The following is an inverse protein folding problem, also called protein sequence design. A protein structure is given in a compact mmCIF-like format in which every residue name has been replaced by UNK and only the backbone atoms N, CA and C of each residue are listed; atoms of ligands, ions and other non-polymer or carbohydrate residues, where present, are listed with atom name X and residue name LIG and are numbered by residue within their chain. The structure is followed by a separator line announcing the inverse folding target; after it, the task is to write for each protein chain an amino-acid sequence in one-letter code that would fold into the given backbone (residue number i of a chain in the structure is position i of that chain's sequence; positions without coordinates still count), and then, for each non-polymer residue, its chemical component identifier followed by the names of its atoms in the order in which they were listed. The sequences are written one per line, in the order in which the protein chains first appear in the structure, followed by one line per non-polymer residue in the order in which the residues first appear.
data_IF_715458601960
#
_entry.id   IF_715458601960
#
_cell.length_a   1.000
_cell.length_b   1.000
_cell.length_c   1.000
_cell.angle_alpha   90.00
_cell.angle_beta   90.00
_cell.angle_gamma   90.00
#
_symmetry.space_group_name_H-M   'P 1'
#
loop_
_entity.id
_entity.type
_entity.pdbx_description
1 polymer ?
#
# COMPACT_ATOMS: atom_id res chain seq x y z
N UNK A 1 -11.86 20.85 -3.08
CA UNK A 1 -12.21 19.74 -2.68
C UNK A 1 -13.39 18.94 -3.68
N UNK A 2 -12.54 17.56 -4.26
CA UNK A 2 -13.41 17.24 -5.38
C UNK A 2 -14.44 16.28 -4.45
N UNK A 3 -16.02 16.72 -4.11
CA UNK A 3 -16.99 16.31 -3.53
C UNK A 3 -17.24 15.27 -4.10
N UNK A 4 -17.08 14.06 -3.55
CA UNK A 4 -17.10 12.49 -4.53
C UNK A 4 -18.64 12.09 -4.36
N UNK A 5 -19.62 12.88 -5.11
CA UNK A 5 -21.00 12.83 -4.96
C UNK A 5 -21.48 10.80 -4.79
N UNK A 6 -21.98 10.50 -4.17
CA UNK A 6 -22.66 9.46 -3.39
C UNK A 6 -24.12 9.49 -3.53
N UNK A 7 -24.66 8.28 -4.75
CA UNK A 7 -25.85 7.64 -4.23
C UNK A 7 -26.14 6.77 -2.85
N UNK A 8 -27.37 7.64 -2.31
CA UNK A 8 -27.79 7.16 -1.01
C UNK A 8 -27.97 5.47 -1.54
N UNK A 9 -26.81 4.46 -0.11
CA UNK A 9 -26.28 3.22 -0.03
C UNK A 9 -25.57 2.81 -0.80
N UNK A 10 -24.82 3.67 -0.94
CA UNK A 10 -22.93 3.64 -2.08
C UNK A 10 -22.23 2.97 -0.39
N UNK A 11 -21.43 2.04 -0.40
CA UNK A 11 -20.65 1.55 0.77
C UNK A 11 -19.24 2.26 0.46
N UNK A 12 -18.71 2.59 1.37
CA UNK A 12 -17.14 3.37 1.50
C UNK A 12 -16.39 1.95 0.91
N UNK A 13 -15.42 2.27 0.26
CA UNK A 13 -14.29 1.04 -0.52
C UNK A 13 -13.18 1.35 -0.10
N UNK A 14 -12.54 0.42 0.03
CA UNK A 14 -10.88 0.40 0.52
C UNK A 14 -10.22 -0.85 -0.02
N UNK A 15 -8.52 -0.46 -0.63
CA UNK A 15 -7.49 -1.01 -1.67
C UNK A 15 -6.49 -1.85 -0.62
N UNK A 16 -6.60 -2.80 -0.02
CA UNK A 16 -5.56 -3.43 0.42
C UNK A 16 -4.17 -3.79 -0.20
N UNK A 17 -2.91 -3.35 -0.86
CA UNK A 17 -1.93 -4.00 -1.45
C UNK A 17 -1.31 -4.89 -1.00
N UNK A 18 -0.99 -5.78 -0.92
CA UNK A 18 -0.04 -7.02 -0.89
C UNK A 18 1.24 -6.74 -1.84
N UNK A 19 2.46 -6.18 -1.36
CA UNK A 19 3.47 -6.17 -2.61
C UNK A 19 4.54 -7.25 -1.99
N UNK A 20 4.25 -8.26 -1.46
CA UNK A 20 5.08 -9.65 -1.17
C UNK A 20 5.48 -10.02 -2.39
N UNK A 21 6.78 -10.40 -3.05
CA UNK A 21 7.32 -11.08 -3.69
C UNK A 21 7.72 -12.55 -3.37
N UNK A 22 7.31 -13.29 -2.21
CA UNK A 22 7.45 -14.74 -1.68
C UNK A 22 5.94 -15.58 -2.48
N UNK A 23 6.47 -16.43 -2.98
CA UNK A 23 5.61 -17.24 -3.64
C UNK A 23 6.21 -18.98 -2.70
N UNK A 24 5.52 -18.98 -1.67
CA UNK A 24 5.36 -20.23 -0.75
C UNK A 24 4.48 -20.67 -1.22
N UNK A 25 4.43 -22.17 -1.05
CA UNK A 25 3.12 -23.31 -1.28
C UNK A 25 2.46 -23.71 0.26
N UNK A 26 3.23 -23.46 0.91
CA UNK A 26 3.39 -23.95 2.77
C UNK A 26 2.74 -23.21 3.71
N UNK A 27 3.12 -21.70 3.28
CA UNK A 27 2.91 -20.68 4.52
C UNK A 27 2.12 -19.53 3.69
N UNK A 28 1.48 -18.70 4.75
CA UNK A 28 0.24 -17.38 3.94
C UNK A 28 1.52 -16.26 3.95
N UNK A 29 1.70 -15.45 3.33
CA UNK A 29 2.41 -14.10 3.33
C UNK A 29 2.34 -13.43 4.15
N UNK A 30 3.26 -12.78 4.97
CA UNK A 30 3.15 -11.81 6.18
C UNK A 30 2.50 -10.38 5.54
N UNK A 31 2.50 -10.63 4.65
CA UNK A 31 1.73 -9.01 3.91
C UNK A 31 0.10 -9.55 3.67
N UNK A 32 0.20 -10.69 3.37
CA UNK A 32 -1.14 -11.37 2.99
C UNK A 32 -1.93 -11.37 4.11
N UNK A 33 -0.97 -11.81 4.89
CA UNK A 33 -1.84 -12.44 6.66
C UNK A 33 -2.48 -10.82 7.27
N UNK A 34 -1.33 -9.84 7.32
CA UNK A 34 -2.22 -8.15 7.31
C UNK A 34 -3.10 -7.79 6.68
N UNK A 35 -3.31 -7.64 5.43
CA UNK A 35 -3.83 -6.82 4.83
C UNK A 35 -5.52 -8.47 4.89
N UNK A 36 -5.59 -9.48 5.18
CA UNK A 36 -6.56 -10.39 5.81
C UNK A 36 -7.21 -9.60 7.35
N UNK A 37 -6.40 -9.08 7.80
CA UNK A 37 -6.46 -8.70 9.59
C UNK A 37 -7.23 -7.29 9.29
N UNK A 38 -6.53 -6.30 8.14
CA UNK A 38 -7.66 -5.11 7.84
C UNK A 38 -8.95 -5.41 7.06
N UNK A 39 -9.07 -6.33 6.36
CA UNK A 39 -10.10 -6.57 5.53
C UNK A 39 -11.04 -7.09 6.51
N UNK A 40 -11.17 -7.67 7.62
CA UNK A 40 -11.60 -8.25 8.70
C UNK A 40 -12.05 -6.63 9.39
N UNK A 41 -11.57 -5.88 9.91
CA UNK A 41 -11.41 -4.44 10.29
C UNK A 41 -12.24 -3.86 9.74
N UNK A 42 -11.75 -3.68 8.35
CA UNK A 42 -12.77 -3.35 7.57
C UNK A 42 -14.66 -3.48 7.34
N UNK A 43 -14.60 -4.55 7.21
CA UNK A 43 -16.22 -5.39 7.06
C UNK A 43 -16.71 -4.71 8.44
N UNK A 44 -15.95 -5.16 9.84
CA UNK A 44 -16.45 -4.87 11.20
C UNK A 44 -17.20 -2.89 10.58
N UNK A 45 -16.41 -2.60 10.27
CA UNK A 45 -16.60 -1.15 9.66
C UNK A 45 -17.93 -0.54 8.19
N UNK A 46 -18.47 -1.73 8.14
CA UNK A 46 -19.24 -1.95 6.48
C UNK A 46 -18.57 -1.51 5.77
N UNK A 47 -17.12 -1.18 5.72
CA UNK A 47 -15.83 -0.70 4.56
C UNK A 47 -16.08 -1.82 3.51
N UNK A 48 -16.30 -2.12 2.10
CA UNK A 48 -16.26 -2.99 1.09
C UNK A 48 -14.24 -3.01 1.09
N UNK A 49 -13.87 -4.31 1.06
CA UNK A 49 -11.98 -4.22 0.98
C UNK A 49 -12.23 -5.16 -0.54
N UNK A 50 -10.76 -4.51 -1.18
CA UNK A 50 -10.01 -5.45 -1.97
C UNK A 50 -9.04 -5.86 -2.15
N UNK A 51 -8.80 -6.97 -2.22
CA UNK A 51 -7.28 -7.18 -1.91
C UNK A 51 -6.87 -7.52 -3.10
N UNK A 52 -5.67 -6.44 -3.37
CA UNK A 52 -4.53 -6.60 -4.79
C UNK A 52 -3.29 -7.46 -4.52
N UNK A 53 -3.36 -8.65 -4.75
CA UNK A 53 -1.73 -9.47 -4.51
C UNK A 53 -0.77 -8.65 -5.46
N UNK A 54 0.13 -8.52 -5.65
CA UNK A 54 0.79 -7.73 -6.99
C UNK A 54 1.68 -9.36 -6.91
N UNK A 55 1.93 -10.03 -6.67
CA UNK A 55 2.46 -11.70 -7.26
C UNK A 55 1.69 -11.79 -8.04
N UNK A 56 0.07 -12.08 -8.10
CA UNK A 56 -0.97 -12.04 -9.33
C UNK A 56 -0.62 -11.22 -10.34
N UNK A 57 0.10 -9.97 -10.49
CA UNK A 57 -0.15 -9.41 -11.55
C UNK A 57 1.36 -9.21 -12.23
N UNK A 58 1.08 -9.44 -13.84
CA UNK A 58 2.73 -9.26 -14.51
C UNK A 58 2.53 -7.48 -15.27
N UNK A 59 2.76 -7.20 -14.12
CA UNK A 59 3.10 -5.14 -14.25
C UNK A 59 4.26 -4.75 -15.02
N UNK A 60 4.78 -4.45 -15.77
CA UNK A 60 5.64 -3.92 -16.25
C UNK A 60 6.65 -2.48 -16.15
N UNK A 61 7.65 -2.25 -15.82
CA UNK A 61 7.90 -0.98 -15.73
C UNK A 61 7.74 0.51 -16.69
N UNK A 62 7.89 1.84 -16.54
CA UNK A 62 7.22 2.47 -17.56
C UNK A 62 8.62 2.74 -18.48
N UNK A 63 7.71 3.00 -19.86
CA UNK A 63 9.01 3.04 -20.85
C UNK A 63 9.14 4.17 -21.61
N UNK A 64 8.48 5.45 -20.52
CA UNK A 64 7.91 6.92 -21.07
C UNK A 64 7.47 7.27 -22.09
N UNK A 65 6.68 6.76 -22.72
CA UNK A 65 5.84 6.52 -24.22
C UNK A 65 4.95 7.73 -23.81
N UNK A 66 4.84 8.53 -22.41
CA UNK A 66 3.62 9.74 -22.59
C UNK A 66 2.42 9.22 -22.67
N UNK A 67 2.03 8.31 -23.36
CA UNK A 67 0.45 7.78 -23.65
C UNK A 67 -0.62 8.14 -22.55
N UNK A 68 -0.18 8.50 -21.71
CA UNK A 68 -1.00 8.50 -20.43
C UNK A 68 -1.36 9.85 -20.43
N UNK A 69 -0.57 10.37 -20.32
CA UNK A 69 -0.75 12.11 -21.06
C UNK A 69 -2.39 12.42 -20.98
N UNK A 70 -2.99 11.42 -22.24
CA UNK A 70 -4.14 11.90 -23.16
C UNK A 70 -5.19 10.57 -22.62
N UNK A 71 -5.01 9.39 -22.13
CA UNK A 71 -6.02 8.53 -21.29
C UNK A 71 -5.65 8.63 -19.65
N UNK A 72 -5.03 9.31 -19.16
CA UNK A 72 -5.14 9.09 -17.62
C UNK A 72 -4.83 6.93 -17.51
N UNK A 73 -3.99 6.55 -18.13
CA UNK A 73 -4.09 5.12 -18.24
C UNK A 73 -3.03 4.43 -18.72
N UNK A 74 -1.83 3.44 -18.55
CA UNK A 74 -0.73 3.27 -19.15
C UNK A 74 -1.16 2.82 -20.77
N UNK A 75 -0.92 3.33 -21.69
CA UNK A 75 -1.31 2.12 -22.74
C UNK A 75 -0.46 1.64 -23.37
N UNK A 76 -0.28 0.99 -22.49
CA UNK A 76 0.39 -0.70 -22.58
C UNK A 76 0.89 -1.71 -21.41
N UNK A 77 0.23 -1.32 -20.66
CA UNK A 77 -0.11 -2.21 -19.31
C UNK A 77 -1.48 -2.65 -18.98
N UNK A 78 -2.39 -3.20 -19.38
CA UNK A 78 -3.60 -3.73 -19.04
C UNK A 78 -4.18 -3.95 -17.44
N UNK A 79 -2.71 -4.63 -16.83
CA UNK A 79 -3.20 -5.12 -15.64
C UNK A 79 -2.53 -4.19 -14.25
N UNK A 80 -1.35 -3.00 -14.82
CA UNK A 80 -1.89 -1.97 -14.35
C UNK A 80 -2.69 -1.11 -13.92
N UNK A 81 -3.47 -1.00 -15.34
CA UNK A 81 -5.13 0.08 -15.67
C UNK A 81 -5.68 -0.23 -14.66
N UNK A 82 -5.80 -2.22 -14.29
CA UNK A 82 -7.36 -2.45 -13.60
C UNK A 82 -6.40 -2.61 -12.15
N UNK A 83 -5.35 -2.20 -11.63
CA UNK A 83 -5.07 -2.11 -10.24
C UNK A 83 -5.78 -0.27 -9.86
N UNK A 84 -4.78 0.19 -10.68
CA UNK A 84 -4.79 2.02 -10.85
C UNK A 84 -6.52 1.85 -10.87
N UNK A 85 -7.36 1.77 -11.16
CA UNK A 85 -9.09 1.68 -11.52
C UNK A 85 -9.45 1.17 -10.20
N UNK A 86 -9.08 0.23 -9.89
CA UNK A 86 -9.39 -0.26 -8.09
C UNK A 86 -8.70 0.83 -7.15
N UNK A 87 -7.62 1.66 -7.41
CA UNK A 87 -7.34 2.55 -6.72
C UNK A 87 -8.24 3.82 -6.34
N UNK A 88 -8.45 4.35 -7.55
CA UNK A 88 -9.22 5.61 -7.86
C UNK A 88 -10.77 4.89 -7.63
N UNK A 89 -11.22 3.95 -7.17
CA UNK A 89 -12.69 4.01 -7.25
C UNK A 89 -12.44 3.73 -5.64
N UNK A 90 -11.49 3.78 -4.86
CA UNK A 90 -11.40 3.71 -3.01
C UNK A 90 -11.64 4.69 -2.66
N UNK A 91 -11.79 5.09 -1.29
CA UNK A 91 -11.74 5.91 -0.34
C UNK A 91 -10.62 5.60 0.59
N UNK A 92 -9.92 4.71 0.57
CA UNK A 92 -8.85 4.25 1.33
C UNK A 92 -8.02 3.14 0.60
N UNK A 93 -6.66 3.54 0.67
CA UNK A 93 -5.30 2.73 0.41
C UNK A 93 -5.31 2.42 1.49
N UNK A 94 -4.54 0.92 1.41
CA UNK A 94 -3.39 0.41 2.41
C UNK A 94 -2.17 -0.19 1.65
N UNK A 95 -1.28 0.49 1.93
CA UNK A 95 -0.09 -0.55 1.51
C UNK A 95 0.43 -0.83 2.71
N UNK A 96 0.97 -2.50 2.01
CA UNK A 96 1.68 -3.67 2.85
C UNK A 96 2.62 -4.14 2.36
N UNK A 97 3.76 -3.35 2.84
CA UNK A 97 5.51 -3.53 2.05
C UNK A 97 6.11 -4.51 3.11
N UNK A 98 6.95 -5.45 2.60
CA UNK A 98 7.91 -6.06 3.33
C UNK A 98 9.06 -5.54 2.61
N UNK A 99 9.77 -5.33 3.53
CA UNK A 99 11.68 -5.09 3.02
C UNK A 99 12.54 -5.67 2.31
N UNK A 100 12.59 -5.35 1.32
CA UNK A 100 12.85 -5.95 -0.03
C UNK A 100 13.95 -4.59 -0.98
N UNK A 101 15.24 -4.17 -0.49
CA UNK A 101 16.03 -3.05 -1.36
C UNK A 101 15.66 -1.92 -1.82
N UNK A 102 14.73 -1.27 -1.38
CA UNK A 102 14.29 -1.34 -0.03
C UNK A 102 13.38 -1.37 -0.22
N UNK A 103 12.34 -1.56 -1.53
CA UNK A 103 10.81 -2.02 -1.32
C UNK A 103 10.54 -3.19 -2.25
N UNK A 104 9.35 -3.78 -2.38
CA UNK A 104 9.51 -5.17 -3.60
C UNK A 104 9.20 -4.68 -4.90
N UNK A 105 9.79 -4.71 -5.72
CA UNK A 105 10.20 -4.39 -7.57
C UNK A 105 8.43 -3.66 -7.88
N UNK A 106 7.84 -5.26 -7.66
CA UNK A 106 6.35 -4.65 -8.53
C UNK A 106 5.78 -3.49 -8.00
N UNK A 107 6.24 -3.80 -6.54
CA UNK A 107 5.34 -2.37 -5.74
C UNK A 107 6.08 -0.68 -6.34
N UNK A 108 7.44 -1.06 -6.39
CA UNK A 108 8.04 0.01 -7.46
C UNK A 108 7.62 0.28 -8.52
N UNK A 109 7.33 -0.56 -9.23
CA UNK A 109 6.88 0.01 -10.88
C UNK A 109 5.37 0.31 -10.83
N UNK A 110 4.45 0.04 -9.62
CA UNK A 110 3.56 0.73 -9.22
C UNK A 110 2.76 2.21 -9.17
N UNK A 111 3.82 2.40 -8.18
CA UNK A 111 4.27 3.71 -7.54
C UNK A 111 5.09 4.30 -8.97
N UNK A 112 5.60 4.39 -9.85
CA UNK A 112 6.61 4.86 -10.61
C UNK A 112 5.26 5.14 -12.02
N UNK A 113 4.50 3.99 -12.29
CA UNK A 113 3.56 4.42 -13.44
C UNK A 113 2.62 5.26 -12.59
N UNK A 114 1.84 5.37 -11.30
CA UNK A 114 1.03 6.30 -10.82
C UNK A 114 1.43 7.76 -10.93
N UNK A 115 3.12 8.02 -10.76
CA UNK A 115 3.48 8.83 -10.53
C UNK A 115 4.19 9.77 -11.97
N UNK A 116 3.95 8.77 -13.10
CA UNK A 116 4.77 9.23 -14.55
C UNK A 116 3.06 9.75 -14.77
N UNK A 117 1.81 9.50 -14.30
CA UNK A 117 0.61 9.37 -14.47
C UNK A 117 0.44 10.92 -14.20
N UNK A 118 0.59 11.09 -13.18
CA UNK A 118 0.17 12.33 -12.35
C UNK A 118 1.11 13.80 -12.64
N UNK A 119 2.28 13.43 -12.67
CA UNK A 119 3.82 14.31 -13.37
C UNK A 119 3.49 14.89 -14.41
N UNK A 120 2.88 13.91 -15.71
CA UNK A 120 2.44 14.25 -16.69
C UNK A 120 2.02 15.39 -16.84
N UNK A 121 0.84 15.08 -16.30
CA UNK A 121 -0.51 16.31 -16.18
C UNK A 121 -0.38 17.74 -15.08
N UNK A 122 0.35 17.45 -14.22
CA UNK A 122 1.16 18.37 -13.26
C UNK A 122 1.89 19.42 -13.80
N UNK A 123 3.17 18.86 -14.14
CA UNK A 123 3.77 19.97 -15.43
C UNK A 123 3.59 20.70 -16.21
N UNK A 124 2.34 20.43 -16.66
CA UNK A 124 1.21 21.69 -17.87
C UNK A 124 0.49 22.05 -17.06
N UNK A 125 -0.20 21.79 -15.80
CA UNK A 125 -0.95 22.67 -14.96
C UNK A 125 -0.02 22.27 -13.51
N UNK A 126 -0.20 22.99 -12.69
CA UNK A 126 0.57 23.11 -11.38
C UNK A 126 -0.36 22.59 -10.23
N UNK A 127 -2.15 23.44 -11.11
CA UNK A 127 -3.09 23.41 -9.94
C UNK A 127 -3.62 21.99 -10.25
N UNK A 128 -3.26 21.03 -11.09
CA UNK A 128 -3.46 20.01 -11.56
C UNK A 128 -3.68 19.20 -10.15
N UNK A 129 -5.27 18.22 -10.01
CA UNK A 129 -4.96 17.19 -9.24
C UNK A 129 -5.63 16.02 -9.76
N UNK A 130 -4.77 15.25 -9.35
CA UNK A 130 -4.96 13.36 -9.30
C UNK A 130 -6.47 12.74 -9.62
N UNK A 131 -6.63 11.69 -10.12
CA UNK A 131 -8.11 10.98 -9.70
C UNK A 131 -7.46 10.51 -8.28
N UNK A 132 -6.17 10.56 -7.63
CA UNK A 132 -5.82 9.96 -6.56
C UNK A 132 -5.64 10.88 -5.17
N UNK A 133 -5.79 12.72 -5.81
CA UNK A 133 -5.84 13.28 -4.70
C UNK A 133 -6.04 13.35 -3.55
N UNK A 134 -5.43 13.43 -2.64
CA UNK A 134 -5.63 13.21 -1.03
C UNK A 134 -6.51 11.79 -0.53
N UNK A 135 -6.25 10.51 -1.29
CA UNK A 135 -6.99 9.61 -0.75
C UNK A 135 -6.29 9.62 0.13
N UNK A 136 -6.69 8.73 1.64
CA UNK A 136 -6.02 8.62 3.03
C UNK A 136 -5.48 7.07 2.60
N UNK A 137 -4.10 7.40 2.87
CA UNK A 137 -2.66 6.14 2.23
C UNK A 137 -2.44 5.81 4.03
N UNK A 138 -2.76 4.66 4.25
CA UNK A 138 -1.95 3.67 5.71
C UNK A 138 -0.76 3.01 4.93
N UNK A 139 0.57 3.37 5.55
CA UNK A 139 1.60 2.22 4.75
C UNK A 139 1.91 1.90 6.31
N UNK A 140 2.08 -0.09 5.90
CA UNK A 140 2.67 -0.86 7.17
C UNK A 140 3.58 -1.34 6.55
N UNK A 141 4.89 -1.37 6.86
CA UNK A 141 5.92 -2.14 6.44
C UNK A 141 6.50 -3.22 7.88
N UNK A 142 7.10 -4.27 6.84
CA UNK A 142 7.12 -5.26 8.37
C UNK A 142 8.86 -6.44 7.43
N UNK A 143 9.52 -6.89 8.15
CA UNK A 143 10.56 -7.71 7.65
C UNK A 143 11.04 -8.60 8.81
N UNK A 144 12.68 -9.18 8.62
CA UNK A 144 13.04 -10.29 9.10
C UNK A 144 13.81 -9.55 10.91
N UNK A 145 13.63 -8.23 11.03
CA UNK A 145 13.95 -8.03 12.21
C UNK A 145 12.97 -7.39 13.23
N UNK A 146 13.55 -7.64 14.81
CA UNK A 146 12.80 -7.42 15.83
C UNK A 146 12.70 -5.88 15.75
N UNK A 147 12.44 -5.55 17.04
CA UNK A 147 12.16 -4.05 17.60
C UNK A 147 13.27 -3.43 17.17
N UNK A 148 14.83 -3.69 17.36
CA UNK A 148 15.47 -2.89 16.74
C UNK A 148 15.66 -2.66 15.37
N UNK A 149 14.98 -3.17 15.00
CA UNK A 149 15.05 -2.93 13.11
C UNK A 149 13.36 -2.18 12.83
N UNK A 150 13.22 -1.56 13.69
CA UNK A 150 11.61 -0.91 13.24
C UNK A 150 11.82 0.60 12.67
N UNK A 151 12.81 0.97 13.06
CA UNK A 151 13.60 2.29 12.53
C UNK A 151 13.84 2.67 10.84
N UNK A 152 14.49 1.47 10.98
CA UNK A 152 15.11 0.98 9.73
C UNK A 152 14.31 0.81 8.53
N UNK A 153 12.96 -0.11 9.17
CA UNK A 153 12.07 0.04 8.01
C UNK A 153 11.08 1.15 8.01
N UNK A 154 11.22 1.80 8.90
CA UNK A 154 10.24 2.92 8.75
C UNK A 154 11.39 3.84 7.50
N UNK A 155 12.47 4.74 8.36
CA UNK A 155 13.48 4.98 7.01
C UNK A 155 13.31 4.47 5.55
N UNK A 156 13.83 3.05 5.32
CA UNK A 156 13.94 2.69 4.23
C UNK A 156 12.54 1.87 3.65
N UNK A 157 11.49 1.51 3.98
CA UNK A 157 10.44 1.53 3.50
C UNK A 157 9.19 2.32 3.45
N UNK A 158 8.60 2.84 4.71
CA UNK A 158 7.71 3.59 4.68
C UNK A 158 7.79 4.77 4.59
N UNK A 159 9.28 5.52 4.95
CA UNK A 159 9.31 6.76 4.33
C UNK A 159 9.33 6.90 2.52
N UNK A 160 10.39 5.82 2.19
CA UNK A 160 10.25 6.08 0.81
C UNK A 160 8.91 5.49 -0.41
N UNK A 161 8.01 4.84 0.65
CA UNK A 161 6.52 4.66 0.11
C UNK A 161 6.12 6.12 0.07
N UNK A 162 5.89 6.81 0.87
CA UNK A 162 5.21 8.00 1.67
C UNK A 162 5.63 9.40 0.39
N UNK A 163 7.22 9.00 0.28
CA UNK A 163 7.76 10.21 -0.48
C UNK A 163 7.28 9.94 -2.39
N UNK A 164 6.97 8.44 -2.63
CA UNK A 164 6.07 8.04 -3.71
C UNK A 164 4.57 9.08 -4.27
N UNK A 165 4.16 8.75 -2.80
CA UNK A 165 2.58 8.83 -2.24
C UNK A 165 2.68 10.38 -2.76
N UNK A 166 3.19 10.99 -2.12
CA UNK A 166 3.65 12.78 -2.05
C UNK A 166 3.61 12.99 -3.56
N UNK A 167 4.18 12.52 -4.39
CA UNK A 167 4.50 12.72 -6.15
C UNK A 167 3.48 12.41 -6.66
N UNK A 168 2.47 11.75 -6.32
CA UNK A 168 1.27 10.73 -6.58
C UNK A 168 -0.21 11.78 -6.16
N UNK A 169 0.23 12.60 -5.56
CA UNK A 169 -0.60 13.21 -4.13
C UNK A 169 -1.59 12.28 -3.42
N UNK A 170 -1.16 11.05 -3.49
CA UNK A 170 -1.84 10.64 -2.36
C UNK A 170 -1.67 11.27 -1.05
N UNK A 171 -2.43 11.12 0.07
CA UNK A 171 -1.90 11.55 1.35
C UNK A 171 -1.84 10.63 2.24
N UNK A 172 -0.54 10.43 2.75
CA UNK A 172 -0.18 9.34 4.23
C UNK A 172 -0.35 9.88 5.49
N UNK A 173 -0.91 8.86 5.98
CA UNK A 173 -1.47 8.86 6.92
C UNK A 173 -0.68 8.71 8.28
N UNK A 174 0.11 9.46 9.22
CA UNK A 174 0.74 9.17 10.11
C UNK A 174 0.07 8.57 11.34
N UNK A 175 0.59 7.52 12.38
CA UNK A 175 0.14 6.46 13.44
C UNK A 175 -0.07 8.06 14.39
N UNK A 176 1.50 8.50 14.56
CA UNK A 176 1.51 9.45 15.30
C UNK A 176 3.29 10.47 14.84
N UNK A 177 3.34 10.90 15.75
CA UNK A 177 4.75 12.27 15.53
C UNK A 177 5.53 11.56 14.78
N UNK A 178 6.00 10.31 15.92
CA UNK A 178 7.30 9.20 15.55
C UNK A 178 6.81 9.13 13.75
N UNK A 179 6.18 8.17 14.14
CA UNK A 179 5.72 7.06 13.15
C UNK A 179 5.03 8.01 12.02
N UNK A 180 5.29 9.03 11.63
CA UNK A 180 4.75 10.09 10.40
C UNK A 180 4.41 9.32 9.15
N UNK A 181 4.84 8.24 9.13
CA UNK A 181 4.66 7.78 7.57
C UNK A 181 3.81 6.39 7.88
N UNK A 182 3.58 6.13 8.87
CA UNK A 182 2.52 4.34 8.74
C UNK A 182 2.96 4.02 9.70
N UNK A 183 3.43 2.43 9.78
CA UNK A 183 3.67 1.57 10.85
C UNK A 183 4.53 0.64 10.39
N UNK A 184 5.65 0.06 11.42
CA UNK A 184 6.66 -1.28 10.69
C UNK A 184 6.26 -1.98 12.00
N UNK A 185 5.91 -3.61 11.87
CA UNK A 185 5.68 -4.71 12.34
C UNK A 185 7.16 -5.35 12.63
N UNK A 186 7.47 -5.59 14.31
CA UNK A 186 8.70 -6.63 14.35
C UNK A 186 8.54 -8.25 14.22
N UNK A 187 9.35 -9.07 13.81
CA UNK A 187 9.32 -10.12 14.58
C UNK A 187 9.01 -10.36 15.70
N UNK A 188 8.53 -11.60 16.39
CA UNK A 188 9.24 -11.95 17.86
C UNK A 188 10.54 -12.88 17.78
N UNK A 189 10.37 -13.50 16.61
CA UNK A 189 12.36 -14.04 16.66
C UNK A 189 11.71 -14.93 15.65
N UNK A 190 13.15 -15.43 15.23
CA UNK A 190 13.48 -15.97 14.08
C UNK A 190 13.38 -17.77 14.60
N UNK A 191 12.70 -18.42 14.29
CA UNK A 191 12.78 -19.75 14.19
C UNK A 191 13.81 -20.85 14.02
N UNK A 192 14.45 -21.38 15.19
CA UNK A 192 15.40 -22.33 14.49
C UNK A 192 14.53 -23.94 13.85
N UNK A 193 14.98 -24.12 12.47
CA UNK A 193 14.31 -24.75 11.85
C UNK A 193 15.36 -25.31 10.65
N UNK A 194 15.15 -26.71 9.71
CA UNK A 194 16.49 -27.01 8.49
C UNK A 194 15.92 -26.19 7.60
N UNK A 195 14.87 -25.30 7.52
CA UNK A 195 14.82 -24.55 6.40
C UNK A 195 16.23 -23.52 5.77
N UNK A 196 16.42 -23.50 4.43
CA UNK A 196 17.07 -22.78 3.82
C UNK A 196 17.06 -20.67 4.15
N UNK A 197 15.31 -20.90 4.25
CA UNK A 197 14.76 -19.47 4.23
C UNK A 197 14.74 -19.33 6.36
N UNK A 198 15.07 -18.31 6.66
CA UNK A 198 14.47 -18.26 8.10
C UNK A 198 13.19 -18.08 8.11
N UNK A 199 12.82 -18.74 9.25
CA UNK A 199 11.09 -18.64 9.84
C UNK A 199 11.13 -18.06 10.63
N UNK A 200 10.11 -16.89 10.32
CA UNK A 200 10.04 -15.70 11.30
C UNK A 200 8.27 -15.67 12.22
N UNK A 201 8.68 -16.02 13.83
CA UNK A 201 7.15 -16.19 13.98
C UNK A 201 7.14 -14.67 14.85
N UNK A 202 5.74 -13.92 14.60
CA UNK A 202 5.23 -13.35 14.97
C UNK A 202 4.09 -13.36 16.56
N UNK A 203 4.28 -12.01 17.17
CA UNK A 203 3.08 -11.95 18.04
C UNK A 203 2.06 -11.45 17.33
N UNK A 204 1.17 -12.19 16.86
CA UNK A 204 0.17 -12.02 16.15
C UNK A 204 -0.77 -11.15 16.71
N UNK A 205 -1.17 -11.46 18.42
CA UNK A 205 -1.86 -10.92 19.33
C UNK A 205 -2.03 -9.64 19.69
N UNK A 206 -0.35 -8.87 19.77
CA UNK A 206 -0.06 -7.73 19.62
C UNK A 206 0.09 -6.91 18.30
N UNK A 207 0.37 -7.39 17.70
CA UNK A 207 0.25 -6.92 15.73
C UNK A 207 -0.93 -6.89 15.79
N UNK A 208 -2.04 -7.71 15.67
CA UNK A 208 -3.19 -7.55 15.04
C UNK A 208 -4.09 -5.96 15.64
N UNK A 209 -3.67 -6.01 17.67
CA UNK A 209 -3.84 -5.02 17.59
C UNK A 209 -3.57 -3.70 17.23
N UNK A 210 -2.28 -3.66 17.07
CA UNK A 210 -1.76 -2.45 16.45
C UNK A 210 -2.21 -2.32 14.75
N UNK A 211 -2.26 -3.13 14.01
CA UNK A 211 -2.74 -3.10 12.79
C UNK A 211 -4.67 -2.41 12.83
N UNK A 212 -4.74 -2.74 13.57
CA UNK A 212 -6.14 -2.53 13.93
C UNK A 212 -6.44 -1.06 14.42
N UNK A 213 -6.00 -0.60 15.77
CA UNK A 213 -5.31 0.75 15.86
C UNK A 213 -5.11 1.31 14.98
N UNK A 214 -4.30 0.86 14.11
CA UNK A 214 -3.58 2.39 12.87
C UNK A 214 -5.06 2.15 12.01
N UNK A 215 -5.70 1.17 11.52
CA UNK A 215 -6.65 1.19 10.83
C UNK A 215 -7.74 2.12 11.04
N UNK A 216 -7.86 2.12 12.51
CA UNK A 216 -9.07 3.80 12.96
C UNK A 216 -8.38 4.81 12.65
N UNK A 217 -7.04 4.92 12.52
CA UNK A 217 -6.98 6.50 12.70
C UNK A 217 -6.98 6.70 10.88
N UNK A 218 -6.75 5.85 10.12
CA UNK A 218 -6.87 6.13 8.66
C UNK A 218 -8.06 6.15 8.61
N UNK A 219 -8.79 5.51 9.01
CA UNK A 219 -10.58 5.63 8.74
C UNK A 219 -11.25 7.05 9.20
N UNK A 220 -10.54 7.82 9.53
CA UNK A 220 -10.57 9.03 10.82
C UNK A 220 -10.50 10.26 9.75
N UNK A 221 -10.39 10.16 8.54
CA UNK A 221 -9.68 10.92 7.81
C UNK A 221 -10.70 11.46 6.74
N UNK A 222 -12.46 11.01 6.37
CA UNK A 222 -12.86 11.19 5.27
C UNK A 222 -14.18 10.94 6.41
#
# INVERSE_FOLDING_TARGET
MVERYREEGDYRKAVCISSSNMISSKNCSTSIKICEILAKKLSEKNISNTLVDLRKHEITPCVGCGGCYVSRRCCSDPQFNGIYDKIVQADYLFIVSPHYAPIPAKLNILLEKMEQITFLHWWKDNTYKSELYQIPTGIISHGGGSDWALFSYKAMVNDTIANALDTIQLKTIPYNNEWNTGISLPIKRVAETESIFPVQEYDWNVLEAKIREYADIVLQEI
#
